data_IF_643609237372
#
_entry.id   IF_643609237372
#
_cell.length_a   1.000
_cell.length_b   1.000
_cell.length_c   1.000
_cell.angle_alpha   90.00
_cell.angle_beta   90.00
_cell.angle_gamma   90.00
#
_symmetry.space_group_name_H-M   'P 1'
#
loop_
_entity.id
_entity.type
_entity.pdbx_description
1 polymer ?
#
# COMPACT_ATOMS: atom_id res chain seq x y z
N UNK A 1 26.14 -18.12 -6.24
CA UNK A 1 25.98 -16.28 -7.27
C UNK A 1 26.07 -15.97 -6.18
N UNK A 2 27.01 -14.55 -6.15
CA UNK A 2 26.98 -13.45 -5.49
C UNK A 2 25.42 -13.02 -5.03
N UNK A 3 25.54 -12.81 -3.50
CA UNK A 3 24.18 -12.21 -3.18
C UNK A 3 24.00 -10.80 -3.70
N UNK A 4 22.59 -10.79 -4.24
CA UNK A 4 21.96 -9.44 -4.77
C UNK A 4 22.01 -8.37 -4.02
N UNK A 5 22.78 -7.57 -4.15
CA UNK A 5 22.68 -6.23 -3.52
C UNK A 5 21.81 -4.97 -4.18
N UNK A 6 20.51 -4.92 -3.03
CA UNK A 6 19.59 -3.98 -3.76
C UNK A 6 19.56 -2.61 -3.08
N UNK A 7 19.11 -1.22 -3.67
CA UNK A 7 18.79 -0.21 -3.09
C UNK A 7 17.59 -0.51 -3.40
N UNK A 8 17.05 0.52 -2.21
CA UNK A 8 15.58 0.60 -1.74
C UNK A 8 15.48 1.95 -1.92
N UNK A 9 14.74 2.90 -2.39
CA UNK A 9 14.49 4.27 -2.47
C UNK A 9 13.34 4.89 -1.94
N UNK A 10 13.42 5.60 -0.73
CA UNK A 10 11.94 5.43 0.14
C UNK A 10 12.12 7.01 0.62
N UNK A 11 11.47 8.11 -0.33
CA UNK A 11 11.48 9.42 -0.22
C UNK A 11 10.44 9.77 1.11
N UNK A 12 9.16 9.16 1.28
CA UNK A 12 8.47 9.01 1.74
C UNK A 12 8.54 9.43 3.38
N UNK A 13 7.92 10.19 4.16
CA UNK A 13 8.16 10.77 5.27
C UNK A 13 7.55 10.32 6.70
N UNK A 14 6.65 9.34 6.23
CA UNK A 14 5.90 8.00 7.00
C UNK A 14 5.34 7.27 6.10
N UNK A 15 4.70 6.53 7.54
CA UNK A 15 4.45 4.82 7.80
C UNK A 15 2.86 5.00 6.86
N UNK A 16 3.05 3.60 5.52
CA UNK A 16 1.55 3.73 5.25
C UNK A 16 1.65 2.18 4.72
N UNK A 17 0.76 2.12 4.24
CA UNK A 17 0.09 0.09 3.44
C UNK A 17 1.19 0.13 2.74
N UNK A 18 1.59 1.35 1.80
CA UNK A 18 2.15 0.78 0.67
C UNK A 18 3.90 0.10 1.21
N UNK A 19 4.56 0.78 2.15
CA UNK A 19 5.34 0.81 3.14
C UNK A 19 5.28 -0.53 3.32
N UNK A 20 4.28 -1.21 4.64
CA UNK A 20 4.06 -2.11 5.09
C UNK A 20 4.12 -3.55 3.84
N UNK A 21 2.70 -3.42 2.57
CA UNK A 21 3.35 -4.01 1.53
C UNK A 21 4.27 -4.39 0.91
N UNK A 22 5.40 -3.53 1.04
CA UNK A 22 6.47 -3.68 0.27
C UNK A 22 7.56 -4.29 1.02
N UNK A 23 7.48 -4.47 2.34
CA UNK A 23 8.15 -4.94 3.13
C UNK A 23 7.55 -6.49 3.22
N UNK A 24 6.60 -6.44 3.41
CA UNK A 24 6.08 -8.06 3.10
C UNK A 24 6.20 -8.80 1.91
N UNK A 25 6.50 -7.61 0.79
CA UNK A 25 6.75 -8.35 0.02
C UNK A 25 8.22 -9.01 -0.16
N UNK A 26 9.43 -8.17 0.28
CA UNK A 26 10.65 -8.44 0.63
C UNK A 26 11.03 -9.62 1.53
N UNK A 27 9.92 -9.42 2.44
CA UNK A 27 10.26 -10.51 3.23
C UNK A 27 10.28 -12.00 2.81
N UNK A 28 9.39 -12.31 1.43
CA UNK A 28 9.44 -13.46 1.12
C UNK A 28 10.88 -13.43 -0.15
N UNK A 29 11.82 -12.88 -0.74
CA UNK A 29 12.83 -13.45 -0.93
C UNK A 29 13.45 -14.04 0.12
N UNK A 30 14.36 -15.37 -0.43
CA UNK A 30 14.98 -16.11 0.19
C UNK A 30 16.08 -15.32 1.37
N UNK A 31 16.50 -16.27 2.37
CA UNK A 31 17.56 -15.89 3.02
C UNK A 31 18.89 -16.04 2.29
N UNK A 32 19.52 -15.11 2.81
CA UNK A 32 21.38 -15.14 1.93
C UNK A 32 20.83 -14.90 0.39
N UNK A 33 20.05 -14.34 -0.06
CA UNK A 33 20.33 -14.18 -1.65
C UNK A 33 20.53 -12.96 -1.93
N UNK A 34 19.57 -12.04 -1.24
CA UNK A 34 19.91 -10.63 -1.55
C UNK A 34 20.30 -9.81 -0.31
N UNK A 35 21.21 -8.52 -0.44
CA UNK A 35 21.72 -7.94 0.51
C UNK A 35 20.98 -6.05 0.50
N UNK A 36 20.02 -5.46 1.50
CA UNK A 36 19.10 -4.38 1.28
C UNK A 36 19.90 -3.05 1.77
N UNK A 37 20.18 -2.36 1.16
CA UNK A 37 20.63 -0.96 1.96
C UNK A 37 19.03 0.17 1.18
N UNK A 38 18.91 0.35 2.61
CA UNK A 38 17.33 1.21 2.52
C UNK A 38 17.97 2.38 2.31
N UNK A 39 17.46 3.40 1.16
CA UNK A 39 17.82 4.84 1.49
C UNK A 39 16.12 5.78 1.79
N UNK A 40 16.21 5.87 3.12
CA UNK A 40 14.79 6.44 3.57
C UNK A 40 14.65 7.53 4.29
N UNK A 41 13.80 8.40 3.98
CA UNK A 41 13.02 9.28 4.68
C UNK A 41 12.59 9.38 6.32
N UNK A 42 12.10 8.21 7.00
CA UNK A 42 11.53 7.54 7.65
C UNK A 42 12.11 5.99 8.10
N UNK A 43 13.49 5.87 8.87
CA UNK A 43 13.96 4.99 9.57
C UNK A 43 13.54 3.48 10.15
N UNK A 44 12.34 4.26 11.17
CA UNK A 44 11.82 3.72 12.28
C UNK A 44 10.67 2.91 11.44
N UNK A 45 9.90 3.29 10.42
CA UNK A 45 8.62 2.50 9.52
C UNK A 45 9.52 1.59 8.95
N UNK A 46 10.73 1.33 8.76
CA UNK A 46 11.56 -0.19 8.21
C UNK A 46 11.72 -0.95 9.62
N UNK A 47 12.34 -0.36 10.67
CA UNK A 47 13.17 -0.83 11.61
C UNK A 47 12.48 -1.81 12.54
N UNK A 48 12.17 -2.87 13.15
CA UNK A 48 11.52 -3.83 13.95
C UNK A 48 10.50 -4.60 12.83
N UNK A 49 10.88 -4.84 11.97
CA UNK A 49 10.05 -5.92 10.91
C UNK A 49 11.00 -7.01 10.65
N UNK A 50 10.19 -8.39 10.70
CA UNK A 50 10.16 -9.45 10.58
C UNK A 50 11.38 -9.57 9.29
N UNK A 51 11.08 -8.57 8.23
CA UNK A 51 12.16 -8.39 7.38
C UNK A 51 13.97 -8.50 7.49
N UNK A 52 13.96 -7.74 8.65
CA UNK A 52 15.15 -6.98 9.19
C UNK A 52 15.72 -8.47 10.10
N UNK A 53 15.40 -9.04 10.80
CA UNK A 53 15.19 -10.49 11.13
C UNK A 53 15.83 -11.39 9.70
N UNK A 54 15.24 -11.56 8.52
CA UNK A 54 15.92 -12.37 7.63
C UNK A 54 16.59 -11.84 6.57
N UNK A 55 17.43 -10.43 6.96
CA UNK A 55 17.99 -10.29 5.71
C UNK A 55 19.13 -9.19 6.09
N UNK A 56 20.06 -8.82 5.78
CA UNK A 56 21.37 -8.09 5.78
C UNK A 56 20.71 -6.86 5.12
N UNK A 57 20.61 -5.87 6.56
CA UNK A 57 19.86 -4.38 5.52
C UNK A 57 20.57 -3.30 6.38
N UNK A 58 20.45 -2.35 5.61
CA UNK A 58 22.11 -0.89 6.06
C UNK A 58 20.87 0.00 5.85
N UNK A 59 20.62 0.77 6.99
CA UNK A 59 19.69 1.85 6.73
C UNK A 59 20.44 3.32 6.43
N UNK A 60 19.99 4.18 5.71
CA UNK A 60 20.50 5.33 5.45
C UNK A 60 19.53 6.34 5.48
N UNK A 61 19.58 7.37 6.12
CA UNK A 61 18.51 8.24 6.10
C UNK A 61 18.83 9.48 5.23
N UNK A 62 17.93 9.51 4.42
CA UNK A 62 17.72 10.31 3.21
C UNK A 62 17.63 11.91 3.91
N UNK A 63 18.67 12.83 3.47
CA UNK A 63 18.79 13.96 3.83
C UNK A 63 17.15 14.72 4.05
N UNK A 64 16.96 16.01 4.40
CA UNK A 64 15.48 16.32 4.37
C UNK A 64 16.01 17.57 3.37
N UNK A 65 15.50 18.16 2.65
CA UNK A 65 15.28 18.62 1.58
C UNK A 65 14.44 20.29 2.05
N UNK A 66 14.02 20.26 2.99
CA UNK A 66 12.99 21.24 4.00
C UNK A 66 11.93 21.37 2.69
N UNK A 67 11.97 22.62 2.68
CA UNK A 67 10.05 22.74 1.98
C UNK A 67 10.14 22.35 0.56
N UNK A 68 11.33 22.31 -0.25
CA UNK A 68 11.44 21.75 -1.32
C UNK A 68 11.11 20.29 -1.45
N UNK A 69 11.37 19.46 -0.18
CA UNK A 69 10.91 18.01 0.35
C UNK A 69 9.15 17.74 -0.43
N UNK A 70 8.75 18.97 -0.28
CA UNK A 70 7.02 18.87 -0.05
C UNK A 70 7.05 18.76 -1.80
N UNK A 71 7.67 19.51 -2.17
CA UNK A 71 7.20 19.87 -3.99
C UNK A 71 6.98 18.72 -4.91
N UNK A 72 5.86 18.65 -5.82
CA UNK A 72 5.31 17.31 -6.35
C UNK A 72 5.04 17.72 -7.51
N UNK A 73 5.41 19.15 -7.90
CA UNK A 73 5.08 19.31 -9.45
C UNK A 73 6.00 20.94 -9.93
N UNK A 74 6.32 21.04 -10.82
CA UNK A 74 6.77 22.44 -11.26
C UNK A 74 8.46 22.30 -10.82
N UNK A 75 9.16 23.43 -11.35
CA UNK A 75 10.58 23.63 -11.05
C UNK A 75 10.88 23.41 -9.78
N UNK A 76 10.68 23.48 -8.74
CA UNK A 76 10.58 22.82 -7.69
C UNK A 76 10.42 21.47 -7.46
N UNK A 77 9.77 20.82 -7.53
CA UNK A 77 10.18 19.34 -8.26
C UNK A 77 11.16 18.85 -8.58
N UNK A 78 11.20 19.17 -9.72
CA UNK A 78 12.71 18.93 -10.75
C UNK A 78 13.90 19.50 -9.95
N UNK A 79 14.25 20.50 -9.13
CA UNK A 79 15.08 21.01 -8.01
C UNK A 79 15.60 19.59 -7.39
N UNK A 80 13.92 19.20 -6.12
CA UNK A 80 13.95 18.14 -5.55
C UNK A 80 14.61 16.99 -6.40
N UNK A 81 14.18 16.40 -7.00
CA UNK A 81 14.69 15.71 -7.79
C UNK A 81 16.04 15.28 -8.28
N UNK A 82 16.53 16.51 -8.64
CA UNK A 82 18.11 16.41 -8.36
C UNK A 82 18.84 16.81 -7.47
N UNK A 83 18.50 17.58 -6.21
CA UNK A 83 19.26 17.28 -5.29
C UNK A 83 19.61 15.69 -4.87
N UNK A 84 18.17 15.11 -5.01
CA UNK A 84 18.11 13.63 -4.77
C UNK A 84 19.36 12.78 -5.53
N UNK A 85 18.66 12.90 -6.71
CA UNK A 85 20.31 12.42 -7.88
C UNK A 85 21.21 12.23 -8.12
N UNK A 86 21.98 13.68 -7.38
CA UNK A 86 23.15 14.16 -7.19
C UNK A 86 23.93 13.37 -5.53
N UNK A 87 22.99 13.16 -4.57
CA UNK A 87 23.09 12.50 -3.82
C UNK A 87 22.78 10.59 -3.94
N UNK A 88 22.40 10.74 -4.64
CA UNK A 88 22.45 9.07 -4.89
C UNK A 88 23.93 8.90 -5.28
N UNK A 89 24.38 9.52 -6.46
CA UNK A 89 25.87 9.16 -7.00
C UNK A 89 26.53 9.46 -6.54
N UNK A 90 26.34 10.32 -5.31
CA UNK A 90 27.63 10.68 -4.66
C UNK A 90 27.57 9.81 -3.64
N UNK A 91 26.53 8.84 -3.18
CA UNK A 91 26.30 8.24 -2.26
C UNK A 91 26.71 6.77 -2.76
N UNK A 92 26.44 6.35 -3.72
CA UNK A 92 27.13 5.41 -4.56
C UNK A 92 28.58 4.87 -4.84
N UNK A 93 29.64 5.78 -4.98
CA UNK A 93 30.69 6.51 -4.89
C UNK A 93 31.55 5.52 -3.46
N UNK A 94 30.37 5.56 -2.82
CA UNK A 94 31.24 5.31 -1.24
C UNK A 94 30.89 3.96 -1.00
N UNK A 95 29.42 3.30 -1.43
CA UNK A 95 29.22 1.84 -0.68
C UNK A 95 29.70 0.78 -2.23
N UNK A 96 28.93 -0.76 -1.61
CA UNK A 96 29.39 -1.35 -2.43
C UNK A 96 28.34 -1.09 -3.81
N UNK A 97 28.81 -1.66 -5.04
CA UNK A 97 28.28 -2.07 -6.05
C UNK A 97 26.85 -2.09 -5.86
N UNK A 98 25.75 -1.77 -6.35
CA UNK A 98 24.53 -2.29 -6.45
C UNK A 98 24.14 -3.32 -7.86
N UNK A 99 23.73 -3.84 -7.32
CA UNK A 99 23.32 -4.91 -8.34
C UNK A 99 21.84 -4.43 -8.93
N UNK A 100 20.84 -3.90 -8.16
CA UNK A 100 19.88 -4.29 -8.20
C UNK A 100 18.85 -2.92 -7.98
N UNK A 101 17.67 -1.57 -8.41
CA UNK A 101 17.05 -0.75 -7.50
C UNK A 101 15.93 -1.22 -7.57
N UNK A 102 15.33 -0.69 -6.24
CA UNK A 102 13.69 -0.85 -6.08
C UNK A 102 13.22 0.46 -5.93
N UNK A 103 12.25 0.75 -6.75
CA UNK A 103 11.21 2.22 -6.42
C UNK A 103 9.89 1.37 -5.80
N UNK A 104 9.63 1.53 -5.07
CA UNK A 104 8.33 1.31 -4.18
C UNK A 104 7.43 2.38 -3.67
N UNK A 105 7.49 3.71 -4.53
CA UNK A 105 6.68 4.59 -4.20
C UNK A 105 5.86 5.17 -5.39
N UNK A 106 5.14 6.17 -6.01
CA UNK A 106 4.57 6.63 -7.01
C UNK A 106 6.09 6.48 -7.88
N UNK A 107 5.56 6.34 -9.33
CA UNK A 107 7.07 6.32 -10.47
C UNK A 107 7.29 7.83 -10.40
N UNK A 108 6.62 8.88 -10.05
CA UNK A 108 6.82 10.42 -10.09
C UNK A 108 7.54 10.55 -9.19
N UNK A 109 7.41 9.73 -7.71
CA UNK A 109 8.25 10.17 -6.02
C UNK A 109 9.57 9.62 -6.38
N UNK A 110 9.67 8.02 -7.10
CA UNK A 110 10.88 8.12 -7.12
C UNK A 110 11.57 8.04 -8.26
N UNK A 111 11.46 9.33 -9.08
CA UNK A 111 12.31 10.02 -9.66
C UNK A 111 13.55 10.01 -10.08
N UNK A 112 14.23 10.23 -8.75
CA UNK A 112 15.37 10.49 -8.78
C UNK A 112 16.45 8.81 -9.09
N UNK A 113 15.24 8.22 -8.52
CA UNK A 113 15.79 6.55 -8.73
C UNK A 113 16.05 6.04 -10.02
N UNK A 114 15.07 6.78 -10.64
CA UNK A 114 14.96 5.98 -12.27
C UNK A 114 16.16 7.27 -12.78
N UNK A 115 16.19 8.15 -12.65
CA UNK A 115 17.79 9.08 -13.31
C UNK A 115 18.81 8.69 -12.68
N UNK A 116 19.05 7.86 -11.50
CA UNK A 116 20.25 7.05 -11.38
C UNK A 116 19.89 5.47 -12.26
N UNK A 117 19.58 5.23 -12.23
CA UNK A 117 19.08 3.76 -13.04
C UNK A 117 19.82 4.20 -14.06
N UNK A 118 19.35 5.23 -14.87
CA UNK A 118 19.73 5.50 -16.43
C UNK A 118 20.75 5.80 -16.12
N UNK A 119 21.86 5.95 -15.52
CA UNK A 119 23.21 6.59 -15.93
C UNK A 119 24.06 5.67 -15.23
N UNK A 120 23.67 4.90 -13.91
CA UNK A 120 24.34 3.58 -13.76
C UNK A 120 23.88 2.29 -15.16
N UNK A 121 23.12 2.31 -15.00
CA UNK A 121 22.39 1.38 -16.24
C UNK A 121 22.11 0.14 -15.04
N UNK A 122 21.97 0.12 -13.94
CA UNK A 122 21.39 -1.07 -12.83
C UNK A 122 20.15 -0.93 -13.21
N UNK A 123 19.25 -2.51 -13.15
CA UNK A 123 18.18 -2.53 -13.50
C UNK A 123 17.09 -1.81 -12.43
N UNK A 124 16.19 -1.81 -12.71
CA UNK A 124 15.02 -1.13 -11.75
C UNK A 124 14.02 -2.07 -11.76
N UNK A 125 13.19 -2.31 -10.40
CA UNK A 125 11.73 -2.88 -10.45
C UNK A 125 10.88 -1.53 -9.64
N UNK A 126 9.86 -1.47 -10.60
CA UNK A 126 8.91 -0.24 -9.98
C UNK A 126 7.65 -1.22 -9.67
N UNK A 127 7.37 -0.89 -7.82
CA UNK A 127 6.19 -1.12 -7.31
C UNK A 127 5.46 -0.14 -7.53
N UNK A 128 3.81 -0.82 -7.75
CA UNK A 128 2.99 0.48 -7.43
C UNK A 128 1.81 0.29 -6.62
N UNK A 129 1.21 1.01 -5.95
CA UNK A 129 0.16 0.63 -4.99
C UNK A 129 -0.64 1.21 -4.92
N UNK A 130 -0.83 2.18 -5.51
CA UNK A 130 -2.27 2.68 -6.36
C UNK A 130 -2.09 3.81 -7.41
N UNK A 131 -2.83 4.46 -7.43
CA UNK A 131 -3.09 5.54 -8.48
C UNK A 131 -2.16 6.75 -8.37
N UNK A 132 -1.68 6.95 -10.00
CA UNK A 132 -0.40 7.52 -10.26
C UNK A 132 -0.46 8.57 -10.84
N UNK A 133 -0.24 10.05 -10.75
CA UNK A 133 -0.01 11.00 -11.29
C UNK A 133 -0.27 11.24 -12.65
N UNK A 134 -0.79 11.41 -13.45
CA UNK A 134 -0.99 11.86 -14.96
C UNK A 134 0.01 12.36 -15.66
N UNK A 135 1.26 12.56 -15.71
CA UNK A 135 2.40 13.16 -16.00
C UNK A 135 3.26 12.94 -16.92
N UNK A 136 3.73 13.35 -17.75
CA UNK A 136 4.71 12.83 -18.79
C UNK A 136 6.15 12.15 -18.18
N UNK A 137 6.76 12.60 -16.76
CA UNK A 137 7.32 12.27 -15.75
C UNK A 137 6.97 10.98 -15.42
N UNK A 138 5.70 10.45 -15.23
CA UNK A 138 5.34 9.37 -14.48
C UNK A 138 5.45 8.37 -15.65
N UNK A 139 4.84 8.46 -16.95
CA UNK A 139 4.79 7.69 -17.63
C UNK A 139 6.21 7.72 -18.60
N UNK A 140 7.01 8.13 -18.42
CA UNK A 140 8.53 8.03 -18.62
C UNK A 140 9.03 6.86 -18.09
N UNK A 141 8.88 7.05 -15.86
CA UNK A 141 9.34 6.15 -15.31
C UNK A 141 8.57 5.03 -15.48
N UNK A 142 7.57 4.67 -15.77
CA UNK A 142 6.86 3.33 -16.12
C UNK A 142 7.68 2.66 -17.56
N UNK A 143 7.66 3.29 -18.58
CA UNK A 143 8.11 3.38 -19.60
C UNK A 143 9.92 2.57 -19.59
N UNK A 144 10.39 3.04 -18.54
CA UNK A 144 11.83 2.71 -18.39
C UNK A 144 12.52 1.61 -17.53
N UNK A 145 11.17 1.28 -16.72
CA UNK A 145 11.50 0.18 -15.54
C UNK A 145 11.43 -0.74 -16.17
N UNK A 146 12.53 -1.60 -15.52
CA UNK A 146 12.65 -3.54 -16.07
C UNK A 146 11.86 -3.76 -15.69
N UNK A 147 11.36 -4.24 -15.01
CA UNK A 147 9.90 -4.44 -14.26
C UNK A 147 8.72 -3.84 -13.64
N UNK A 148 8.31 -3.85 -13.75
CA UNK A 148 7.00 -3.35 -13.08
C UNK A 148 5.68 -4.41 -12.76
N UNK A 149 5.58 -3.85 -11.49
CA UNK A 149 4.60 -4.79 -10.53
C UNK A 149 3.48 -3.47 -10.76
N UNK A 150 2.55 -3.93 -10.74
CA UNK A 150 0.99 -2.68 -9.91
C UNK A 150 -0.36 -3.47 -9.76
N UNK A 151 -0.77 -2.65 -8.59
CA UNK A 151 -2.12 -3.28 -8.61
C UNK A 151 -2.81 -3.36 -9.37
N UNK A 152 -4.52 -3.93 -9.29
CA UNK A 152 -4.98 -3.85 -10.54
C UNK A 152 -6.21 -2.64 -10.60
N UNK A 153 -6.57 -1.88 -9.25
CA UNK A 153 -6.72 -0.75 -9.38
C UNK A 153 -5.77 0.66 -9.69
N UNK A 154 -4.84 0.61 -9.94
CA UNK A 154 -3.74 1.47 -10.51
C UNK A 154 -3.88 1.46 -12.04
N UNK A 155 -4.25 -0.05 -12.53
CA UNK A 155 -3.86 0.06 -14.21
C UNK A 155 -4.85 1.36 -14.88
N UNK A 156 -5.99 1.89 -14.45
CA UNK A 156 -6.46 2.68 -15.32
C UNK A 156 -5.68 4.53 -14.96
N UNK A 157 -4.77 4.75 -14.11
CA UNK A 157 -3.70 5.75 -14.05
C UNK A 157 -2.42 5.37 -14.95
N UNK A 158 -1.89 4.25 -14.68
CA UNK A 158 -1.12 4.21 -15.19
C UNK A 158 -0.96 4.08 -16.88
N UNK A 159 -1.82 3.63 -17.47
CA UNK A 159 -2.43 3.77 -18.66
C UNK A 159 -2.70 5.51 -19.51
N UNK A 160 -3.35 5.93 -18.56
CA UNK A 160 -3.43 7.51 -18.90
C UNK A 160 -1.91 8.15 -18.74
N UNK A 161 -0.84 7.76 -17.70
CA UNK A 161 0.04 8.15 -17.41
C UNK A 161 1.45 8.01 -18.65
N UNK A 162 1.16 6.78 -19.10
CA UNK A 162 2.30 6.11 -20.03
C UNK A 162 1.49 6.63 -21.73
N UNK A 163 0.23 6.53 -21.64
CA UNK A 163 -0.52 7.28 -22.82
C UNK A 163 0.05 8.63 -22.65
N UNK A 164 0.17 9.81 -21.69
CA UNK A 164 0.45 11.13 -22.05
C UNK A 164 2.03 10.84 -22.47
N UNK A 165 2.56 10.23 -21.60
CA UNK A 165 4.13 10.45 -22.17
C UNK A 165 4.21 9.96 -24.03
N UNK A 166 3.68 9.18 -24.35
CA UNK A 166 3.69 8.50 -25.69
C UNK A 166 3.48 9.36 -26.71
N UNK A 167 2.22 9.90 -26.42
CA UNK A 167 1.39 11.09 -26.99
C UNK A 167 2.69 12.34 -27.24
N UNK A 168 3.49 12.42 -26.23
CA UNK A 168 3.96 13.30 -26.22
C UNK A 168 5.72 12.94 -27.30
N UNK A 169 5.99 11.74 -26.90
CA UNK A 169 7.30 11.31 -27.66
C UNK A 169 6.89 10.74 -28.99
N UNK A 170 5.50 10.30 -29.36
CA UNK A 170 5.87 9.42 -30.84
C UNK A 170 4.56 9.67 -31.36
N UNK A 171 3.33 11.15 -31.62
CA UNK A 171 2.52 11.41 -31.75
C UNK A 171 1.42 11.24 -30.86
N UNK A 172 0.28 11.34 -30.70
CA UNK A 172 -1.48 11.12 -30.40
C UNK A 172 -2.31 9.90 -30.76
N UNK A 173 -1.98 9.59 -31.88
CA UNK A 173 -2.61 8.52 -32.96
C UNK A 173 -2.49 7.04 -31.92
N UNK A 174 -1.16 6.45 -32.03
CA UNK A 174 -1.43 5.45 -31.33
C UNK A 174 -0.79 5.38 -29.74
N UNK A 175 -0.81 6.91 -29.14
CA UNK A 175 -0.46 6.60 -27.91
C UNK A 175 -1.11 5.43 -26.88
N UNK A 176 -2.11 5.77 -26.96
CA UNK A 176 -3.38 4.41 -25.91
C UNK A 176 -2.81 3.39 -26.12
N UNK A 177 -2.79 3.18 -27.84
CA UNK A 177 -2.44 1.44 -28.06
C UNK A 177 -0.97 1.40 -27.52
N UNK A 178 -0.06 1.81 -27.68
CA UNK A 178 1.65 1.77 -26.74
C UNK A 178 1.24 1.59 -25.72
N UNK A 179 0.57 2.84 -24.69
CA UNK A 179 0.39 2.40 -23.13
C UNK A 179 -0.09 0.64 -23.02
N UNK A 180 -1.08 0.59 -23.72
CA UNK A 180 -1.62 -1.01 -23.49
C UNK A 180 -0.67 -2.18 -23.59
N UNK A 181 0.00 -2.23 -24.99
CA UNK A 181 1.18 -2.96 -25.18
C UNK A 181 2.50 -2.45 -24.33
N UNK A 182 2.29 -1.36 -23.72
CA UNK A 182 3.54 -1.73 -22.33
C UNK A 182 3.13 -2.28 -21.16
N UNK A 183 1.90 -1.93 -20.69
CA UNK A 183 1.27 -2.63 -19.56
C UNK A 183 0.73 -4.41 -19.67
N UNK A 184 1.00 -4.47 -21.28
CA UNK A 184 0.59 -6.60 -21.68
C UNK A 184 1.88 -6.99 -22.00
N UNK A 185 3.14 -6.13 -21.90
CA UNK A 185 4.29 -7.00 -22.39
C UNK A 185 4.87 -7.77 -20.63
N UNK A 186 5.91 -8.53 -21.02
CA UNK A 186 6.56 -9.87 -19.68
C UNK A 186 7.06 -8.58 -19.19
N UNK A 187 7.81 -7.11 -19.14
CA UNK A 187 8.01 -6.02 -17.93
C UNK A 187 7.04 -5.94 -16.77
N UNK A 188 6.06 -6.20 -17.78
CA UNK A 188 4.68 -5.37 -16.74
C UNK A 188 3.62 -6.89 -16.08
N UNK A 189 3.30 -6.42 -14.04
CA UNK A 189 2.83 -7.55 -13.83
C UNK A 189 2.11 -7.40 -12.85
N UNK A 190 0.50 -7.72 -12.78
CA UNK A 190 -0.32 -7.43 -11.77
C UNK A 190 0.13 -8.00 -10.43
N UNK A 191 0.24 -7.58 -9.61
CA UNK A 191 -0.01 -8.64 -8.16
C UNK A 191 -1.01 -7.87 -7.09
N UNK A 192 -1.30 -8.60 -5.97
CA UNK A 192 -2.23 -8.36 -4.97
C UNK A 192 -1.41 -8.26 -3.70
N UNK A 193 -1.81 -7.93 -2.59
CA UNK A 193 -1.38 -7.52 -1.69
C UNK A 193 -1.58 -9.02 -0.78
N UNK A 194 -1.02 -9.22 0.48
CA UNK A 194 -0.68 -10.08 1.43
C UNK A 194 -0.38 -10.21 2.30
N UNK A 195 -0.76 -10.70 3.67
CA UNK A 195 -0.35 -11.37 4.95
C UNK A 195 0.65 -12.77 4.98
N UNK A 196 1.77 -12.17 5.39
CA UNK A 196 2.54 -13.59 5.95
C UNK A 196 2.06 -14.67 6.76
N UNK A 197 1.68 -15.59 6.23
CA UNK A 197 1.53 -16.94 7.39
C UNK A 197 1.91 -16.59 8.76
N UNK A 198 2.97 -16.06 9.38
CA UNK A 198 3.37 -16.01 10.33
C UNK A 198 3.34 -14.74 11.26
N UNK A 199 2.54 -14.02 10.37
CA UNK A 199 1.88 -12.72 10.91
C UNK A 199 0.32 -12.69 10.64
N UNK A 200 -0.38 -13.77 10.33
CA UNK A 200 -1.98 -14.00 10.65
C UNK A 200 -2.35 -13.45 11.41
N UNK A 201 -3.14 -12.51 11.08
CA UNK A 201 -4.17 -11.70 12.60
C UNK A 201 -4.80 -13.24 13.62
N UNK A 202 -4.74 -12.48 14.83
CA UNK A 202 -5.48 -13.14 15.66
C UNK A 202 -7.09 -13.34 15.36
N UNK A 203 -7.75 -14.31 15.27
CA UNK A 203 -9.06 -14.44 15.34
C UNK A 203 -9.97 -13.58 16.31
N UNK A 204 -11.11 -12.59 15.71
CA UNK A 204 -11.69 -12.09 16.56
C UNK A 204 -12.75 -12.73 17.77
N UNK A 205 -13.11 -12.38 18.79
CA UNK A 205 -13.98 -12.49 19.41
C UNK A 205 -15.47 -12.60 18.84
N UNK A 206 -16.56 -13.36 19.31
CA UNK A 206 -18.10 -13.39 18.77
C UNK A 206 -18.98 -13.16 20.18
N UNK A 207 -18.52 -12.42 21.39
CA UNK A 207 -19.39 -12.59 22.32
C UNK A 207 -19.65 -11.01 22.37
N UNK A 208 -19.47 -10.02 22.11
CA UNK A 208 -20.14 -9.41 21.94
C UNK A 208 -19.23 -7.70 20.51
N UNK A 209 -20.63 -6.78 20.86
CA UNK A 209 -20.57 -6.10 19.12
C UNK A 209 -19.35 -5.42 19.76
N UNK A 210 -18.51 -5.44 19.05
CA UNK A 210 -17.09 -4.27 19.55
C UNK A 210 -16.49 -3.81 18.05
N UNK A 211 -16.52 -2.87 17.63
CA UNK A 211 -16.35 -2.04 16.28
C UNK A 211 -15.27 -1.43 16.32
N UNK A 212 -14.37 -1.51 15.06
CA UNK A 212 -12.81 -1.26 15.05
C UNK A 212 -12.48 -0.25 13.51
N UNK A 213 -12.04 0.66 13.57
CA UNK A 213 -11.23 0.98 12.70
C UNK A 213 -9.98 1.35 13.21
N UNK A 214 -9.22 1.10 11.08
CA UNK A 214 -7.96 1.42 11.71
C UNK A 214 -7.39 1.85 9.89
N UNK A 215 -6.50 3.25 10.40
CA UNK A 215 -6.49 3.65 9.27
C UNK A 215 -5.45 5.12 9.68
N UNK A 216 -4.89 5.61 8.34
CA UNK A 216 -4.15 7.02 8.56
C UNK A 216 -5.27 7.77 8.72
N UNK A 217 -5.14 9.19 8.81
CA UNK A 217 -5.88 10.28 9.44
C UNK A 217 -6.08 10.90 7.67
N UNK A 218 -5.93 10.38 6.73
CA UNK A 218 -5.68 11.19 5.28
C UNK A 218 -7.37 11.23 5.15
N UNK A 219 -7.55 12.49 4.77
CA UNK A 219 -9.32 13.22 4.45
C UNK A 219 -9.94 11.72 3.54
N UNK A 220 -9.49 11.36 2.64
CA UNK A 220 -9.82 10.58 2.35
C UNK A 220 -10.04 9.05 2.65
N UNK A 221 -9.89 8.52 3.89
CA UNK A 221 -9.99 7.77 4.56
C UNK A 221 -11.47 7.74 5.43
N UNK A 222 -11.49 8.61 5.53
CA UNK A 222 -13.72 8.78 5.93
C UNK A 222 -13.62 9.19 7.56
N UNK A 223 -12.60 9.09 8.00
CA UNK A 223 -12.83 8.97 9.97
C UNK A 223 -14.18 9.98 10.01
N UNK A 224 -14.15 11.27 8.94
CA UNK A 224 -15.39 11.92 9.81
C UNK A 224 -17.06 11.53 9.27
N UNK A 225 -16.66 10.22 8.31
CA UNK A 225 -18.12 9.77 8.35
C UNK A 225 -18.33 8.95 9.28
N UNK A 226 -17.64 8.17 9.44
CA UNK A 226 -17.32 7.20 10.96
C UNK A 226 -18.17 8.07 11.95
N UNK A 227 -16.76 9.04 12.47
CA UNK A 227 -17.64 10.08 13.76
C UNK A 227 -19.27 10.35 13.76
N UNK A 228 -19.49 10.89 12.57
CA UNK A 228 -20.94 11.67 12.05
C UNK A 228 -21.83 10.49 12.42
N UNK A 229 -21.58 9.14 11.92
CA UNK A 229 -22.45 7.61 11.84
C UNK A 229 -22.76 6.98 13.34
N UNK A 230 -21.23 7.33 14.39
CA UNK A 230 -21.30 6.79 15.39
C UNK A 230 -22.27 7.71 16.45
N UNK A 231 -22.41 9.36 16.32
CA UNK A 231 -22.70 10.08 16.69
C UNK A 231 -24.78 9.61 16.24
N UNK A 232 -24.92 9.13 15.48
CA UNK A 232 -26.30 9.00 14.83
C UNK A 232 -26.70 7.61 15.77
N UNK A 233 -26.18 6.89 15.89
CA UNK A 233 -26.10 5.05 16.06
C UNK A 233 -26.13 4.89 17.77
N UNK A 234 -25.12 6.21 18.32
CA UNK A 234 -25.25 5.92 19.91
C UNK A 234 -26.65 6.25 20.67
N UNK A 235 -27.46 7.12 19.98
CA UNK A 235 -28.86 7.58 20.32
C UNK A 235 -30.06 6.29 20.28
N UNK A 236 -29.11 5.39 19.35
CA UNK A 236 -30.34 3.83 19.26
C UNK A 236 -29.50 2.95 19.90
N UNK A 237 -28.48 2.60 19.70
CA UNK A 237 -27.86 1.13 20.77
C UNK A 237 -25.98 1.88 21.11
N UNK A 238 -25.58 1.91 22.43
CA UNK A 238 -24.57 1.95 22.85
C UNK A 238 -23.49 0.79 22.12
N UNK A 239 -22.25 1.28 21.65
CA UNK A 239 -21.11 0.17 21.27
C UNK A 239 -19.46 0.65 21.51
N UNK A 240 -19.05 -0.02 21.77
CA UNK A 240 -17.96 0.29 21.93
C UNK A 240 -17.03 0.37 20.69
N UNK A 241 -15.97 1.28 20.42
CA UNK A 241 -15.88 1.36 19.22
C UNK A 241 -14.03 1.47 19.59
N UNK A 242 -13.14 1.22 18.76
CA UNK A 242 -11.60 1.23 18.78
C UNK A 242 -11.07 1.46 17.43
N UNK A 243 -10.38 3.24 17.70
CA UNK A 243 -10.20 3.48 16.56
C UNK A 243 -8.80 3.51 16.50
N UNK A 244 -7.82 2.61 16.14
CA UNK A 244 -6.21 3.11 15.59
C UNK A 244 -5.69 3.76 14.19
N UNK A 245 -4.87 5.04 14.52
CA UNK A 245 -4.57 5.69 13.82
C UNK A 245 -3.34 6.06 13.35
N UNK A 246 -3.22 6.39 12.50
CA UNK A 246 -1.75 6.88 12.42
C UNK A 246 -1.55 8.16 12.01
N UNK A 247 -0.73 9.85 12.26
CA UNK A 247 -0.96 11.07 11.65
C UNK A 247 0.50 11.15 10.48
N UNK A 248 0.14 11.16 9.12
CA UNK A 248 0.73 11.71 8.06
C UNK A 248 1.54 12.51 8.11
N UNK A 249 2.97 12.77 8.45
CA UNK A 249 3.29 13.77 8.17
C UNK A 249 4.38 14.03 7.24
N UNK A 250 4.26 15.29 6.86
CA UNK A 250 4.84 16.57 5.98
C UNK A 250 4.75 16.12 4.69
N UNK A 251 2.87 16.24 4.88
CA UNK A 251 2.04 16.18 3.53
C UNK A 251 1.45 16.75 3.02
N UNK A 252 1.02 16.96 1.64
CA UNK A 252 0.24 18.28 0.86
C UNK A 252 -0.87 17.61 0.88
N UNK A 253 -1.78 16.42 1.97
CA UNK A 253 -2.48 15.95 1.83
C UNK A 253 -3.71 16.48 2.96
N UNK A 254 -4.86 16.38 2.86
CA UNK A 254 -5.84 16.49 3.86
C UNK A 254 -6.00 15.89 4.76
N UNK A 255 -6.12 16.23 5.84
CA UNK A 255 -6.29 15.05 7.26
C UNK A 255 -7.52 15.38 8.40
N UNK A 256 -8.05 14.61 8.73
CA UNK A 256 -8.93 14.65 9.65
C UNK A 256 -8.40 15.04 11.26
N UNK A 257 -9.08 15.50 11.92
CA UNK A 257 -8.79 15.51 13.37
C UNK A 257 -9.34 14.53 14.26
N UNK A 258 -7.82 13.89 14.91
CA UNK A 258 -8.42 12.79 15.97
C UNK A 258 -7.14 13.31 17.32
N UNK A 259 -7.54 12.94 18.75
CA UNK A 259 -8.67 12.02 18.93
C UNK A 259 -9.92 13.06 18.70
N UNK A 260 -11.28 12.74 19.46
CA UNK A 260 -12.16 13.44 19.64
C UNK A 260 -13.02 13.49 20.80
N UNK A 261 -13.56 14.05 21.41
CA UNK A 261 -14.48 13.21 22.51
C UNK A 261 -15.80 12.91 22.13
N UNK A 262 -15.79 11.89 22.27
CA UNK A 262 -16.76 11.46 21.53
C UNK A 262 -17.17 9.73 23.07
N UNK A 263 -18.62 9.65 23.52
CA UNK A 263 -19.18 8.45 24.01
C UNK A 263 -18.52 6.99 23.70
N UNK A 264 -17.90 6.18 24.38
CA UNK A 264 -17.79 4.42 23.94
C UNK A 264 -16.75 4.57 22.88
N UNK A 265 -15.48 5.49 22.50
CA UNK A 265 -14.89 5.72 21.52
C UNK A 265 -13.78 5.57 22.51
N UNK A 266 -12.92 4.65 22.06
CA UNK A 266 -11.43 4.55 22.28
C UNK A 266 -10.35 4.76 21.30
N UNK A 267 -9.27 5.98 21.69
CA UNK A 267 -8.41 6.42 20.39
C UNK A 267 -7.09 5.49 21.03
N UNK A 268 -6.66 5.09 19.95
CA UNK A 268 -5.66 4.51 19.93
C UNK A 268 -4.45 4.96 18.66
N UNK A 269 -2.90 5.78 19.41
CA UNK A 269 -2.20 6.49 18.05
C UNK A 269 -1.29 5.53 18.25
N UNK A 270 -1.06 5.30 16.57
CA UNK A 270 -0.07 3.81 16.53
C UNK A 270 0.22 2.95 17.21
N UNK A 271 -0.61 2.29 17.32
CA UNK A 271 -0.52 1.19 18.29
C UNK A 271 0.65 -0.11 18.12
N UNK A 272 1.74 0.11 19.16
CA UNK A 272 2.49 -1.79 19.13
C UNK A 272 1.79 -2.84 18.82
N UNK A 273 0.47 -3.00 19.68
CA UNK A 273 -0.45 -3.84 19.90
C UNK A 273 -1.70 -3.97 18.94
N UNK A 274 -1.30 -3.63 17.77
CA UNK A 274 -2.70 -3.50 16.75
C UNK A 274 -3.49 -4.89 16.89
N UNK A 275 -3.03 -6.06 16.28
CA UNK A 275 -3.60 -7.55 16.69
C UNK A 275 -4.11 -7.89 17.89
N UNK A 276 -3.75 -7.26 18.97
CA UNK A 276 -4.52 -7.58 20.34
C UNK A 276 -5.73 -6.52 21.03
N UNK A 277 -5.67 -5.18 19.87
CA UNK A 277 -6.96 -4.72 19.95
C UNK A 277 -7.86 -4.95 19.07
N UNK A 278 -7.39 -5.55 17.55
CA UNK A 278 -8.20 -5.87 16.71
C UNK A 278 -9.33 -7.23 16.81
N UNK A 279 -8.26 -8.13 17.53
CA UNK A 279 -8.93 -9.40 17.74
C UNK A 279 -10.14 -9.70 19.57
N UNK A 280 -10.37 -8.45 19.85
CA UNK A 280 -11.25 -7.98 21.00
C UNK A 280 -12.41 -7.10 19.99
N UNK A 281 -12.44 -6.78 18.49
CA UNK A 281 -13.13 -6.43 18.13
C UNK A 281 -13.63 -7.18 17.42
N UNK A 282 -15.03 -7.50 16.54
CA UNK A 282 -15.23 -8.26 15.84
C UNK A 282 -16.25 -7.61 14.28
N UNK A 283 -16.56 -6.06 14.57
CA UNK A 283 -17.23 -5.18 13.12
C UNK A 283 -15.82 -4.64 12.60
N UNK A 284 -15.38 -4.77 11.74
CA UNK A 284 -14.63 -3.77 11.06
C UNK A 284 -15.27 -2.86 10.25
N UNK A 285 -14.61 -1.62 10.08
CA UNK A 285 -15.41 -0.42 9.80
C UNK A 285 -14.68 0.23 8.33
N UNK A 286 -14.08 -0.12 6.90
CA UNK A 286 -13.73 0.90 6.28
C UNK A 286 -14.50 1.72 5.68
N UNK A 287 -14.27 3.56 5.91
CA UNK A 287 -14.66 4.24 5.42
C UNK A 287 -13.93 4.80 4.24
N UNK A 288 -13.04 4.66 3.71
CA UNK A 288 -12.28 4.66 2.89
C UNK A 288 -13.14 4.97 1.31
N UNK A 289 -12.68 6.09 0.61
CA UNK A 289 -12.93 6.27 -0.66
C UNK A 289 -12.26 5.54 -1.64
N UNK A 290 -12.37 4.67 -2.68
CA UNK A 290 -11.67 4.26 -4.10
C UNK A 290 -10.44 3.90 -2.98
N UNK A 291 -10.39 2.97 -2.01
CA UNK A 291 -9.45 2.55 -1.43
C UNK A 291 -8.63 1.43 -2.58
N UNK A 292 -7.06 1.12 -3.18
CA UNK A 292 -6.69 1.03 -3.82
C UNK A 292 -6.40 -0.81 -3.75
N UNK A 293 -6.56 -1.09 -2.75
CA UNK A 293 -6.12 -2.81 -1.92
C UNK A 293 -7.09 -2.28 -0.68
N UNK A 294 -6.33 -1.75 0.20
CA UNK A 294 -6.78 -2.05 1.78
C UNK A 294 -6.19 -3.04 2.61
N UNK A 295 -4.85 -3.19 2.96
CA UNK A 295 -4.47 -4.19 4.20
C UNK A 295 -4.87 -4.21 5.24
N UNK A 296 -6.04 -3.21 5.72
CA UNK A 296 -6.53 -3.33 7.05
C UNK A 296 -7.98 -3.95 6.88
N UNK A 297 -8.67 -4.00 5.43
CA UNK A 297 -9.67 -4.80 5.43
C UNK A 297 -9.14 -6.44 5.38
N UNK A 298 -8.31 -6.22 4.75
CA UNK A 298 -7.54 -8.08 4.59
C UNK A 298 -7.44 -8.61 5.72
N UNK A 299 -6.71 -7.49 6.80
CA UNK A 299 -6.09 -7.57 7.87
C UNK A 299 -7.24 -8.54 8.75
N UNK A 300 -9.07 -7.38 8.54
CA UNK A 300 -9.65 -7.82 9.04
C UNK A 300 -10.91 -8.69 8.58
N UNK A 301 -10.78 -9.50 7.34
CA UNK A 301 -11.02 -10.57 6.99
C UNK A 301 -10.34 -11.73 7.41
N UNK A 302 -9.18 -11.74 7.45
CA UNK A 302 -7.99 -12.49 8.60
C UNK A 302 -8.44 -13.06 9.37
N UNK A 303 -8.85 -11.55 10.29
CA UNK A 303 -9.34 -12.29 11.81
C UNK A 303 -10.80 -12.37 11.92
N UNK A 304 -11.42 -13.08 11.00
CA UNK A 304 -12.81 -13.05 11.01
C UNK A 304 -13.74 -11.94 11.28
N UNK A 305 -13.57 -11.28 10.97
CA UNK A 305 -14.29 -10.07 11.60
C UNK A 305 -15.56 -9.64 10.69
N UNK A 306 -16.66 -9.33 10.89
CA UNK A 306 -17.89 -8.82 9.93
C UNK A 306 -16.99 -7.27 9.62
N UNK A 307 -16.65 -7.70 8.14
CA UNK A 307 -16.02 -6.10 6.96
C UNK A 307 -17.14 -5.43 6.47
N UNK A 308 -17.52 -4.00 7.09
CA UNK A 308 -18.35 -3.11 6.50
C UNK A 308 -17.77 -2.09 5.67
N UNK A 309 -17.83 -2.38 4.52
CA UNK A 309 -17.17 -1.26 3.49
C UNK A 309 -18.23 0.06 2.12
N UNK A 310 -18.04 0.09 2.42
CA UNK A 310 -18.63 1.38 0.86
C UNK A 310 -18.95 0.75 -0.41
N UNK A 311 -19.93 0.83 -0.85
CA UNK A 311 -20.77 0.42 -1.96
C UNK A 311 -20.16 1.14 -3.14
N UNK A 312 -18.13 1.02 -4.22
CA UNK A 312 -17.90 2.10 -4.56
C UNK A 312 -16.96 1.66 -5.55
N UNK A 313 -17.10 0.48 -5.98
CA UNK A 313 -16.44 -0.73 -6.72
C UNK A 313 -14.94 -0.20 -6.75
N UNK A 314 -14.49 -0.33 -5.57
CA UNK A 314 -12.68 -0.37 -4.95
C UNK A 314 -12.74 -1.84 -5.38
N UNK A 315 -11.49 -2.31 -4.86
CA UNK A 315 -11.08 -3.86 -4.42
C UNK A 315 -11.83 -4.48 -3.82
N UNK A 316 -12.18 -4.58 -2.68
CA UNK A 316 -12.82 -4.92 -1.84
C UNK A 316 -14.37 -5.05 -2.65
N UNK A 317 -14.84 -4.03 -2.47
CA UNK A 317 -16.26 -3.75 -3.33
C UNK A 317 -17.02 -5.01 -4.38
N UNK A 318 -15.85 -4.40 -5.12
CA UNK A 318 -16.46 -5.95 -6.38
C UNK A 318 -15.87 -7.48 -6.40
N UNK A 319 -15.04 -7.30 -5.24
CA UNK A 319 -15.00 -8.81 -4.79
C UNK A 319 -15.80 -9.33 -3.80
N UNK A 320 -16.23 -8.84 -2.69
CA UNK A 320 -17.01 -9.16 -1.74
C UNK A 320 -18.68 -9.08 -2.08
N UNK A 321 -19.46 -9.64 -1.64
CA UNK A 321 -20.82 -9.46 -1.55
C UNK A 321 -21.64 -9.58 -0.74
N UNK A 322 -22.11 -8.60 -0.40
CA UNK A 322 -23.41 -8.26 0.21
C UNK A 322 -24.04 -9.19 1.30
N UNK A 323 -24.15 -9.31 2.43
CA UNK A 323 -25.04 -10.64 2.96
C UNK A 323 -24.13 -11.85 2.61
N UNK A 324 -23.52 -12.06 1.77
CA UNK A 324 -22.78 -12.95 2.28
C UNK A 324 -21.13 -13.06 2.58
N UNK A 325 -20.50 -12.24 2.31
CA UNK A 325 -19.28 -12.45 3.00
C UNK A 325 -18.63 -10.97 3.60
N UNK A 326 -19.73 -9.56 3.76
CA UNK A 326 -19.36 -8.71 3.91
C UNK A 326 -20.91 -7.94 4.57
N UNK A 327 -20.95 -6.45 5.17
CA UNK A 327 -22.17 -5.73 4.41
C UNK A 327 -21.08 -4.52 3.85
N UNK A 328 -22.11 -4.15 3.30
CA UNK A 328 -21.65 -2.74 2.53
C UNK A 328 -23.09 -1.89 2.87
N UNK A 329 -22.12 -0.18 2.46
CA UNK A 329 -23.03 0.92 2.97
C UNK A 329 -23.15 1.73 1.40
N UNK A 330 -24.18 2.31 1.38
CA UNK A 330 -23.82 3.74 -0.19
C UNK A 330 -22.63 4.59 0.49
N UNK A 331 -21.75 4.48 -0.49
CA UNK A 331 -20.75 5.41 -0.47
C UNK A 331 -20.95 6.76 -0.07
N UNK A 332 -20.01 7.25 1.24
CA UNK A 332 -20.37 9.05 1.82
C UNK A 332 -21.60 9.03 2.08
N UNK A 333 -22.19 7.82 2.47
CA UNK A 333 -23.44 8.48 3.17
C UNK A 333 -23.50 7.96 4.84
N UNK A 334 -23.70 9.16 5.47
CA UNK A 334 -23.67 8.71 7.17
C UNK A 334 -25.15 8.02 7.92
N UNK A 335 -26.02 8.30 7.25
CA UNK A 335 -27.35 7.48 7.65
C UNK A 335 -27.12 6.09 6.90
N UNK A 336 -27.10 5.23 5.99
CA UNK A 336 -26.52 4.33 5.22
C UNK A 336 -25.97 3.59 6.68
N UNK A 337 -24.31 4.12 6.38
CA UNK A 337 -23.52 3.46 7.77
C UNK A 337 -24.07 3.54 9.04
N UNK A 338 -24.75 4.28 9.21
CA UNK A 338 -25.14 4.28 10.67
C UNK A 338 -26.31 2.95 10.61
N UNK A 339 -27.62 2.58 9.67
CA UNK A 339 -27.96 1.69 9.62
C UNK A 339 -27.32 0.04 9.39
N UNK A 340 -26.40 0.35 9.45
CA UNK A 340 -25.75 -1.09 8.22
C UNK A 340 -24.93 -1.26 9.93
N UNK A 341 -24.63 -0.45 10.59
CA UNK A 341 -23.91 -0.60 11.85
C UNK A 341 -24.70 -1.11 12.91
N UNK A 342 -25.67 -0.35 13.25
CA UNK A 342 -27.15 -1.03 13.90
C UNK A 342 -27.27 -2.68 13.35
N UNK A 343 -27.58 -2.41 12.31
CA UNK A 343 -27.92 -3.60 12.08
C UNK A 343 -26.91 -5.36 12.63
N UNK A 344 -25.26 -4.74 12.47
CA UNK A 344 -24.80 -5.55 12.38
C UNK A 344 -24.36 -5.79 14.22
N UNK A 345 -24.72 -4.81 14.79
CA UNK A 345 -24.73 -4.73 16.45
C UNK A 345 -25.76 -5.25 16.91
N UNK A 346 -27.13 -5.26 16.45
CA UNK A 346 -28.53 -5.76 16.68
C UNK A 346 -28.51 -7.21 16.22
N UNK A 347 -27.65 -7.43 15.74
CA UNK A 347 -27.64 -8.97 14.43
C UNK A 347 -26.72 -9.94 14.70
N UNK A 348 -26.32 -10.23 15.78
CA UNK A 348 -24.76 -11.45 16.29
C UNK A 348 -24.34 -12.23 15.40
N UNK A 349 -25.70 -13.03 15.02
CA UNK A 349 -25.42 -14.61 14.16
C UNK A 349 -25.08 -14.01 12.86
N UNK A 350 -25.44 -12.75 11.99
CA UNK A 350 -25.49 -12.22 10.67
C UNK A 350 -23.34 -11.50 10.74
N UNK A 351 -23.26 -11.51 11.76
CA UNK A 351 -21.85 -10.69 11.80
C UNK A 351 -20.77 -11.74 12.42
N UNK A 352 -20.92 -13.03 12.73
CA UNK A 352 -20.44 -14.34 12.90
C UNK A 352 -20.79 -14.65 11.97
N UNK A 353 -21.69 -15.14 11.13
CA UNK A 353 -21.90 -16.03 9.79
C UNK A 353 -21.15 -15.00 8.76
N UNK A 354 -20.98 -13.97 8.58
CA UNK A 354 -20.36 -12.83 7.67
C UNK A 354 -18.75 -12.98 7.72
N UNK A 355 -18.18 -12.47 9.03
CA UNK A 355 -16.88 -12.85 9.50
C UNK A 355 -16.27 -14.87 9.14
N UNK A 356 -17.59 -15.69 9.71
CA UNK A 356 -16.05 -17.13 8.97
C UNK A 356 -16.36 -16.90 7.63
N UNK A 357 -17.07 -16.16 6.45
CA UNK A 357 -17.19 -16.47 5.31
C UNK A 357 -16.01 -15.69 4.95
N UNK A 358 -16.06 -14.60 5.21
CA UNK A 358 -14.25 -13.31 5.66
C UNK A 358 -13.34 -14.05 5.63
N UNK A 359 -12.86 -15.24 6.72
CA UNK A 359 -11.97 -15.95 6.61
C UNK A 359 -11.36 -16.97 5.67
N UNK A 360 -12.44 -17.51 5.15
CA UNK A 360 -12.63 -18.43 3.49
C UNK A 360 -11.69 -17.25 2.62
N UNK A 361 -12.16 -16.16 2.31
CA UNK A 361 -11.36 -15.26 1.85
C UNK A 361 -9.94 -14.60 1.53
N UNK A 362 -9.93 -14.92 2.74
CA UNK A 362 -8.55 -14.17 3.09
C UNK A 362 -7.16 -15.44 3.27
N UNK A 363 -7.60 -16.43 2.85
CA UNK A 363 -7.20 -17.43 2.69
C UNK A 363 -6.23 -17.17 1.38
N UNK A 364 -6.77 -16.51 0.23
CA UNK A 364 -5.79 -16.59 -0.75
C UNK A 364 -5.40 -15.59 -1.21
N UNK A 365 -5.00 -14.65 0.54
CA UNK A 365 -4.22 -13.46 0.11
C UNK A 365 -2.86 -13.86 1.16
N UNK A 366 -2.17 -15.16 1.01
CA UNK A 366 -1.02 -15.11 1.72
C UNK A 366 0.01 -14.67 0.98
N UNK A 367 1.29 -14.08 1.86
CA UNK A 367 2.24 -13.22 1.27
C UNK A 367 2.64 -13.88 0.16
N UNK A 368 3.20 -15.28 0.38
CA UNK A 368 4.40 -15.98 -0.22
C UNK A 368 3.78 -16.10 -1.34
N UNK A 369 2.65 -16.19 -1.79
CA UNK A 369 1.84 -16.92 -3.13
C UNK A 369 1.99 -14.77 -3.88
N UNK A 370 1.03 -14.00 -2.98
CA UNK A 370 1.22 -12.41 -3.47
C UNK A 370 1.88 -12.00 -4.04
N UNK A 371 3.12 -12.43 -3.42
CA UNK A 371 4.27 -11.49 -3.78
C UNK A 371 6.06 -12.41 -4.31
N UNK A 372 5.16 -13.36 -4.74
CA UNK A 372 5.99 -14.58 -5.51
C UNK A 372 7.01 -13.78 -6.43
N UNK A 373 5.99 -13.45 -7.18
CA UNK A 373 6.98 -12.80 -8.73
C UNK A 373 7.78 -11.82 -8.12
N UNK A 374 7.23 -10.95 -7.50
CA UNK A 374 8.44 -9.81 -6.74
C UNK A 374 9.31 -10.09 -6.34
N UNK A 375 9.48 -11.56 -5.21
CA UNK A 375 10.63 -11.53 -4.70
C UNK A 375 10.98 -12.57 -5.47
N UNK A 376 10.77 -13.45 -6.67
CA UNK A 376 11.91 -14.13 -7.80
C UNK A 376 12.74 -12.88 -8.75
N UNK A 377 11.67 -11.63 -8.71
CA UNK A 377 12.54 -10.95 -9.54
C UNK A 377 13.85 -9.83 -8.93
N UNK A 378 13.61 -9.52 -7.25
CA UNK A 378 14.29 -9.52 -6.85
C UNK A 378 15.94 -10.42 -6.87
N UNK A 379 15.55 -11.80 -6.37
CA UNK A 379 16.32 -12.66 -6.47
C UNK A 379 17.17 -12.86 -7.61
N UNK A 380 16.44 -12.47 -8.74
CA UNK A 380 16.92 -12.59 -10.18
C UNK A 380 17.97 -11.62 -10.78
N UNK A 381 17.93 -10.31 -9.78
CA UNK A 381 18.53 -8.99 -10.47
C UNK A 381 17.29 -8.34 -11.71
N UNK A 382 16.40 -8.68 -11.74
CA UNK A 382 15.48 -7.96 -12.67
C UNK A 382 16.40 -8.52 -14.09
N UNK A 383 17.04 -9.56 -14.33
CA UNK A 383 17.29 -10.15 -15.29
C UNK A 383 15.91 -10.67 -16.31
N UNK A 384 16.27 -10.40 -17.39
CA UNK A 384 14.90 -11.36 -18.29
C UNK A 384 15.06 -12.76 -17.89
N UNK A 385 13.65 -13.52 -17.69
CA UNK A 385 13.48 -14.59 -17.55
C UNK A 385 14.18 -15.39 -18.60
N UNK A 386 15.11 -15.88 -18.92
CA UNK A 386 16.01 -16.85 -19.61
C UNK A 386 15.30 -18.32 -20.22
N UNK A 387 14.19 -18.42 -20.85
CA UNK A 387 13.86 -19.86 -21.08
C UNK A 387 14.81 -20.63 -20.79
N UNK A 388 14.97 -21.58 -19.93
CA UNK A 388 15.71 -22.90 -20.04
C UNK A 388 15.32 -23.81 -20.96
N UNK A 389 15.08 -23.29 -22.33
CA UNK A 389 15.17 -23.82 -23.48
C UNK A 389 16.27 -25.28 -23.51
N UNK A 390 15.94 -26.30 -22.66
CA UNK A 390 16.28 -27.45 -22.69
C UNK A 390 16.61 -28.14 -24.26
N UNK A 391 17.78 -28.02 -24.94
CA UNK A 391 18.07 -28.84 -25.90
C UNK A 391 17.86 -30.30 -25.76
#
# INVERSE_FOLDING_TARGET
MAAIHCLIFDPIAFQGGSKIATRMALQQVAANQAQFTIVTRHPESWQHSAFNSKHSVEFITLPSCGNLGLATQGLSYWLKHGVYFLWLCWFALRCQRFHLLLASSGPGVDMALHLFARVTRIPLIQLVHGPVGQSRATGYCLSKANKLFYLPSSKPSLLKALSHYYAFSFGSDNAQTLAAFTLASRHSQEFVNGLPIEQWPTQCQYHSPCIFWAASLLKWKGLDLLLESLDQLVKRVPSTTHICYIKPQQTHLSTSHAPRSLPHVNWHEDPQDLDAIRSQCNLFVSTSQQEPFGLSILEALAAGMCVIIPEDNAYWDSLLTHELNCLKYAANDVNSLAETLHRAITEPHLAQRLGNQALDIAQHYHAEECYWQIAQSVQQGAAPSHSRQSS
#
